data_IF_990525517647
#
_entry.id   IF_990525517647
#
_cell.length_a   1.000
_cell.length_b   1.000
_cell.length_c   1.000
_cell.angle_alpha   90.00
_cell.angle_beta   90.00
_cell.angle_gamma   90.00
#
_symmetry.space_group_name_H-M   'P 1'
#
loop_
_entity.id
_entity.type
_entity.pdbx_description
1 polymer ?
#
# COMPACT_ATOMS: atom_id res chain seq x y z
N UNK A 1 -8.43 12.39 14.16
CA UNK A 1 -9.49 11.22 12.81
C UNK A 1 -8.42 10.57 12.73
N UNK A 2 -8.19 9.09 13.27
CA UNK A 2 -7.50 8.38 12.84
C UNK A 2 -7.42 7.76 11.47
N UNK A 3 -6.59 7.49 10.76
CA UNK A 3 -6.21 7.12 9.20
C UNK A 3 -5.81 6.01 9.09
N UNK A 4 -6.01 4.89 8.38
CA UNK A 4 -5.43 3.66 8.01
C UNK A 4 -4.50 3.82 6.60
N UNK A 5 -3.58 3.32 6.22
CA UNK A 5 -2.62 3.33 5.05
C UNK A 5 -3.32 1.88 4.44
N UNK A 6 -3.86 1.34 3.37
CA UNK A 6 -4.31 0.13 3.18
C UNK A 6 -3.04 -0.22 1.39
N UNK A 7 -2.93 -1.29 1.86
CA UNK A 7 -1.91 -1.67 0.58
C UNK A 7 -3.05 -2.56 0.09
N UNK A 8 -2.61 -2.73 -1.65
CA UNK A 8 -3.38 -3.39 -2.43
C UNK A 8 -2.64 -3.81 -3.45
N UNK A 9 -2.41 -4.94 -3.95
CA UNK A 9 -1.67 -5.38 -5.34
C UNK A 9 -2.75 -5.09 -6.66
N UNK A 10 -2.59 -4.84 -7.45
CA UNK A 10 -3.17 -4.95 -8.67
C UNK A 10 -2.61 -5.48 -9.67
N UNK A 11 -3.13 -5.20 -10.98
CA UNK A 11 -2.42 -5.36 -12.55
C UNK A 11 -1.63 -4.01 -12.67
N UNK A 12 -0.86 -4.27 -13.50
CA UNK A 12 -0.36 -3.00 -14.34
C UNK A 12 -1.05 -1.80 -14.65
N UNK A 13 -2.04 -1.21 -14.91
CA UNK A 13 -3.17 -0.14 -15.17
C UNK A 13 -3.11 0.32 -13.49
N UNK A 14 -3.08 -0.31 -12.58
CA UNK A 14 -4.21 0.14 -11.53
C UNK A 14 -5.61 -0.19 -11.79
N UNK A 15 -6.10 -0.87 -12.28
CA UNK A 15 -7.85 -0.84 -12.47
C UNK A 15 -8.34 -1.15 -11.35
N UNK A 16 -9.11 -0.53 -10.86
CA UNK A 16 -9.99 -0.61 -9.58
C UNK A 16 -10.70 -2.09 -9.59
N UNK A 17 -10.97 -2.59 -10.12
CA UNK A 17 -11.91 -3.90 -10.70
C UNK A 17 -10.50 -4.94 -10.06
N UNK A 18 -9.49 -4.58 -10.33
CA UNK A 18 -7.81 -5.52 -10.13
C UNK A 18 -7.05 -5.45 -8.58
N UNK A 19 -7.56 -4.28 -7.46
CA UNK A 19 -7.48 -4.03 -6.40
C UNK A 19 -7.38 -5.42 -5.05
N UNK A 20 -6.41 -6.27 -4.86
CA UNK A 20 -6.88 -7.14 -4.06
C UNK A 20 -5.68 -6.88 -2.76
N UNK A 21 -6.70 -6.64 -1.49
CA UNK A 21 -6.29 -6.51 0.00
C UNK A 21 -5.05 -6.99 -0.13
N UNK A 22 -3.56 -6.25 0.17
CA UNK A 22 -2.57 -6.79 0.43
C UNK A 22 -2.41 -6.59 2.33
N UNK A 23 -2.49 -5.45 2.62
CA UNK A 23 -2.63 -5.01 4.18
C UNK A 23 -3.42 -4.11 4.53
N UNK A 24 -3.46 -3.84 5.85
CA UNK A 24 -4.21 -2.27 6.35
C UNK A 24 -3.12 -2.16 8.05
N UNK A 25 -2.59 -1.09 7.78
CA UNK A 25 -1.79 -0.23 8.63
C UNK A 25 -2.00 1.35 9.28
N UNK A 26 -2.40 0.80 10.24
CA UNK A 26 -2.36 1.86 11.08
C UNK A 26 -1.40 2.87 11.70
N UNK A 27 0.03 2.47 11.45
CA UNK A 27 0.99 3.12 11.51
C UNK A 27 1.95 2.84 10.45
N UNK A 28 2.86 4.06 10.51
CA UNK A 28 4.16 3.82 9.59
C UNK A 28 5.24 2.68 9.47
N UNK A 29 5.00 2.79 10.85
CA UNK A 29 6.45 1.50 11.10
C UNK A 29 6.04 0.20 10.32
N UNK A 30 5.38 0.34 10.60
CA UNK A 30 4.60 -1.34 10.83
C UNK A 30 4.22 -1.67 9.09
N UNK A 31 3.58 -0.43 8.33
CA UNK A 31 3.65 -0.68 6.78
C UNK A 31 5.63 -0.72 6.40
N UNK A 32 6.63 0.32 6.98
CA UNK A 32 8.13 0.02 6.59
C UNK A 32 8.16 -1.09 6.74
N UNK A 33 7.98 -1.89 7.80
CA UNK A 33 8.66 -3.49 7.72
C UNK A 33 8.18 -4.16 7.20
N UNK A 34 6.88 -4.36 6.59
CA UNK A 34 5.92 -5.07 6.08
C UNK A 34 6.70 -4.54 4.43
N UNK A 35 6.93 -3.70 3.82
CA UNK A 35 7.73 -3.65 2.91
C UNK A 35 9.06 -4.06 2.43
N UNK A 36 9.66 -3.99 3.30
CA UNK A 36 11.05 -4.68 3.75
C UNK A 36 11.11 -6.21 3.96
N UNK A 37 9.74 -6.74 4.45
CA UNK A 37 10.02 -8.38 4.56
C UNK A 37 9.26 -8.74 3.19
N UNK A 38 8.12 -7.72 2.38
CA UNK A 38 8.25 -8.20 1.08
C UNK A 38 9.35 -8.00 -0.10
N UNK A 39 10.09 -6.90 0.29
CA UNK A 39 11.41 -6.85 -0.47
C UNK A 39 12.37 -8.32 -0.27
N UNK A 40 12.30 -9.02 0.97
CA UNK A 40 13.05 -10.29 1.23
C UNK A 40 12.37 -11.22 0.67
N UNK A 41 10.99 -11.73 0.51
CA UNK A 41 10.84 -12.16 -0.09
C UNK A 41 10.88 -12.31 -2.03
N UNK A 42 11.37 -11.01 -2.14
CA UNK A 42 11.42 -11.27 -3.63
C UNK A 42 10.24 -10.23 -4.47
N UNK A 43 9.01 -9.55 -3.37
CA UNK A 43 8.29 -9.19 -4.33
C UNK A 43 8.51 -8.20 -4.81
N UNK A 44 9.26 -7.21 -3.84
CA UNK A 44 9.60 -6.05 -4.38
C UNK A 44 11.21 -5.68 -4.58
N UNK A 45 11.63 -5.07 -5.33
CA UNK A 45 13.48 -4.49 -5.41
C UNK A 45 13.41 -3.05 -4.65
N UNK A 46 14.56 -2.01 -4.73
CA UNK A 46 15.23 -0.92 -4.05
C UNK A 46 14.06 -0.11 -4.98
N UNK A 47 13.83 -0.30 -6.22
CA UNK A 47 13.75 1.24 -6.89
C UNK A 47 12.27 0.82 -6.60
N UNK A 48 11.41 -0.47 -6.37
CA UNK A 48 9.47 -0.16 -6.09
C UNK A 48 9.92 0.23 -4.53
N UNK A 49 10.30 0.30 -3.57
CA UNK A 49 10.17 0.82 -2.50
C UNK A 49 10.61 2.24 -2.78
N UNK A 50 11.03 3.23 -3.40
CA UNK A 50 11.75 4.25 -4.02
C UNK A 50 10.01 4.64 -4.32
N UNK A 51 10.05 3.87 -5.26
CA UNK A 51 8.99 4.36 -6.35
C UNK A 51 7.29 4.06 -4.87
N UNK A 52 7.46 3.31 -4.09
CA UNK A 52 6.42 3.39 -2.94
C UNK A 52 6.28 4.39 -2.65
N UNK A 53 8.04 4.93 -1.57
CA UNK A 53 8.33 6.08 -0.70
C UNK A 53 7.82 7.70 -1.28
N UNK A 54 8.01 7.64 -2.90
CA UNK A 54 7.50 9.03 -3.42
C UNK A 54 6.41 9.05 -4.17
N UNK A 55 5.75 8.19 -4.53
CA UNK A 55 4.68 8.02 -5.33
C UNK A 55 4.02 6.89 -4.70
N UNK A 56 3.55 6.44 -3.49
CA UNK A 56 3.02 5.40 -3.21
C UNK A 56 2.52 4.51 -3.69
N UNK A 57 2.92 4.05 -5.20
CA UNK A 57 2.79 2.74 -6.13
C UNK A 57 4.07 2.63 -6.37
N UNK A 58 4.32 1.28 -7.01
CA UNK A 58 4.79 0.80 -7.88
C UNK A 58 4.24 0.92 -9.27
N UNK A 59 5.47 0.74 -9.93
CA UNK A 59 4.83 0.89 -11.95
C UNK A 59 5.61 0.01 -12.79
N UNK A 60 5.10 -0.49 -13.85
CA UNK A 60 5.60 -0.87 -15.03
C UNK A 60 5.84 -2.17 -14.83
N UNK A 61 5.03 -3.10 -13.37
CA UNK A 61 5.28 -4.72 -13.36
C UNK A 61 3.94 -4.77 -13.96
N UNK A 62 3.89 -6.36 -14.36
CA UNK A 62 2.68 -7.11 -14.20
C UNK A 62 2.05 -7.18 -13.12
N UNK A 63 2.51 -7.21 -11.90
CA UNK A 63 1.80 -6.83 -10.73
C UNK A 63 2.13 -5.57 -9.83
N UNK A 64 1.76 -4.21 -9.73
CA UNK A 64 1.71 -3.31 -9.03
C UNK A 64 1.60 -3.17 -7.93
N UNK A 65 1.57 -2.52 -7.01
CA UNK A 65 1.42 -2.01 -5.46
C UNK A 65 0.86 -0.83 -5.33
N UNK A 66 -0.07 -0.41 -4.73
CA UNK A 66 -0.84 1.16 -4.52
C UNK A 66 -1.07 0.85 -2.86
N UNK A 67 -0.35 2.38 -2.41
CA UNK A 67 -1.19 2.64 -0.94
C UNK A 67 -2.13 3.75 -0.83
N UNK A 68 -3.45 3.50 -0.26
CA UNK A 68 -4.03 4.39 -0.14
C UNK A 68 -4.16 4.79 1.11
N UNK A 69 -4.49 6.29 1.63
CA UNK A 69 -4.84 6.27 2.67
C UNK A 69 -6.49 6.47 2.92
N UNK A 70 -6.97 6.06 4.13
CA UNK A 70 -8.39 5.82 4.53
C UNK A 70 -8.52 6.50 5.86
N UNK A 71 -9.78 7.09 6.11
CA UNK A 71 -10.26 7.51 7.46
C UNK A 71 -11.00 6.09 7.87
N UNK A 72 -10.17 6.30 9.43
CA UNK A 72 -10.56 5.10 10.31
C UNK A 72 -12.17 5.45 10.51
N UNK A 73 -13.29 4.63 10.47
CA UNK A 73 -14.22 5.11 11.56
C UNK A 73 -15.18 6.08 11.28
N UNK A 74 -15.43 6.51 9.40
CA UNK A 74 -15.32 8.03 9.04
C UNK A 74 -16.84 8.66 9.50
N UNK A 75 -17.71 7.54 10.21
CA UNK A 75 -19.29 8.06 10.30
C UNK A 75 -19.30 7.62 11.86
N UNK A 76 -18.37 7.44 12.66
CA UNK A 76 -18.64 7.64 14.12
C UNK A 76 -17.27 8.43 14.49
N UNK A 77 -16.73 9.34 14.51
CA UNK A 77 -15.70 9.82 15.00
C UNK A 77 -16.00 11.60 15.64
N UNK A 78 -17.20 11.58 15.21
CA UNK A 78 -17.34 12.88 15.30
C UNK A 78 -18.34 12.88 16.83
N UNK A 79 -17.55 12.66 18.04
CA UNK A 79 -17.63 12.81 19.71
C UNK A 79 -16.45 13.75 19.66
#
# INVERSE_FOLDING_TARGET
>A
MSKAKILFSCNAWHTNTSKKLAGVFTNDRALKRYLIDMKGDGLLNDADIEMIQMYQQTQGRTLNYLIEEHLLNPKYNAE
#
